data_IF_026225453725
#
_entry.id   IF_026225453725
#
_cell.length_a   1.000
_cell.length_b   1.000
_cell.length_c   1.000
_cell.angle_alpha   90.00
_cell.angle_beta   90.00
_cell.angle_gamma   90.00
#
_symmetry.space_group_name_H-M   'P 1'
#
loop_
_entity.id
_entity.type
_entity.pdbx_description
1 polymer ?
#
# COMPACT_ATOMS: atom_id res chain seq x y z
N UNK A 1 9.39 9.55 43.83
CA UNK A 1 10.32 8.47 42.07
C UNK A 1 9.73 8.61 41.18
N UNK A 2 10.74 9.58 40.68
CA UNK A 2 10.36 9.88 39.13
C UNK A 2 11.49 8.60 38.25
N UNK A 3 10.25 8.23 37.31
CA UNK A 3 10.84 7.01 36.64
C UNK A 3 11.95 7.46 35.59
N UNK A 4 13.29 6.82 36.32
CA UNK A 4 14.78 6.77 35.73
C UNK A 4 14.37 6.62 33.99
N UNK A 5 14.31 7.42 32.83
CA UNK A 5 14.62 7.35 31.66
C UNK A 5 15.71 6.27 31.38
N UNK A 6 15.18 4.69 31.42
CA UNK A 6 16.57 3.76 31.08
C UNK A 6 16.75 3.81 29.26
N UNK A 7 18.20 4.75 29.30
CA UNK A 7 18.45 5.14 28.10
C UNK A 7 19.47 3.46 27.91
N UNK A 8 18.93 2.72 27.50
CA UNK A 8 20.13 1.41 26.80
C UNK A 8 21.24 2.29 26.43
N UNK A 9 22.65 1.54 27.21
CA UNK A 9 24.02 2.39 26.10
C UNK A 9 23.81 1.65 24.61
N UNK A 10 24.14 3.24 23.95
CA UNK A 10 23.70 2.85 22.70
C UNK A 10 25.03 2.78 21.84
N UNK A 11 26.53 2.36 22.00
CA UNK A 11 27.69 2.70 21.88
C UNK A 11 27.81 0.67 20.46
N UNK A 12 27.21 0.35 21.06
CA UNK A 12 27.98 -1.28 19.77
C UNK A 12 27.01 -1.37 18.77
N UNK A 13 25.68 -1.38 18.68
CA UNK A 13 24.92 -1.70 17.85
C UNK A 13 24.72 -0.81 16.79
N UNK A 14 25.31 0.29 16.54
CA UNK A 14 25.34 1.55 15.69
C UNK A 14 26.15 1.88 14.52
N UNK A 15 26.90 0.60 14.25
CA UNK A 15 27.94 0.69 13.38
C UNK A 15 27.81 0.36 12.17
N UNK A 16 26.78 -0.65 11.87
CA UNK A 16 26.05 -1.09 10.75
C UNK A 16 24.64 -1.01 10.30
N UNK A 17 24.58 0.35 10.50
CA UNK A 17 22.54 0.97 10.05
C UNK A 17 22.88 1.42 8.82
N UNK A 18 22.72 0.87 7.58
CA UNK A 18 22.88 1.33 6.57
C UNK A 18 21.59 2.40 5.83
N UNK A 19 22.05 3.59 5.92
CA UNK A 19 21.06 5.14 6.19
C UNK A 19 20.26 4.46 3.78
N UNK A 20 20.40 5.63 3.93
CA UNK A 20 19.92 5.91 2.06
C UNK A 20 21.05 6.44 1.59
N UNK A 21 21.79 6.66 0.50
CA UNK A 21 22.72 6.96 -0.18
C UNK A 21 22.40 8.03 -0.54
N UNK A 22 21.16 8.23 -1.39
CA UNK A 22 20.62 9.74 -1.67
C UNK A 22 19.46 10.16 -1.42
N UNK A 23 19.08 11.57 -1.07
CA UNK A 23 17.79 11.90 -0.57
C UNK A 23 16.87 11.68 -1.50
N UNK A 24 17.09 11.59 -2.97
CA UNK A 24 16.00 10.96 -3.73
C UNK A 24 15.69 9.99 -3.56
N UNK A 25 16.69 9.18 -2.96
CA UNK A 25 16.36 7.21 -2.67
C UNK A 25 15.10 7.11 -1.63
N UNK A 26 15.42 8.38 -0.39
CA UNK A 26 14.40 8.03 0.02
C UNK A 26 12.75 9.00 -0.45
N UNK A 27 12.78 10.08 -0.68
CA UNK A 27 11.77 10.44 -1.25
C UNK A 27 11.11 9.45 -2.35
N UNK A 28 11.58 8.67 -3.21
CA UNK A 28 11.43 7.61 -3.82
C UNK A 28 10.60 6.40 -3.13
N UNK A 29 11.12 5.70 -1.47
CA UNK A 29 10.61 4.66 -0.74
C UNK A 29 9.70 5.46 -0.31
N UNK A 30 8.89 6.88 0.57
CA UNK A 30 8.37 7.49 1.28
C UNK A 30 7.02 7.62 -0.29
N UNK A 31 7.13 7.91 -1.35
CA UNK A 31 5.92 8.29 -2.37
C UNK A 31 5.85 7.09 -2.47
N UNK A 32 6.70 6.01 -3.17
CA UNK A 32 6.24 4.41 -3.28
C UNK A 32 5.45 3.42 -1.95
N UNK A 33 5.76 3.99 -1.02
CA UNK A 33 4.72 3.77 0.40
C UNK A 33 3.38 4.27 0.44
N UNK A 34 3.66 5.59 0.03
CA UNK A 34 2.05 6.14 -0.01
C UNK A 34 1.33 6.10 -0.92
N UNK A 35 1.38 5.66 -2.42
CA UNK A 35 1.07 5.33 -3.30
C UNK A 35 0.77 3.83 -3.50
N UNK A 36 -1.02 3.18 -3.09
CA UNK A 36 -1.05 2.10 -2.89
C UNK A 36 -2.49 1.79 -3.63
N UNK A 37 -2.66 0.62 -4.04
CA UNK A 37 -3.56 0.01 -5.14
C UNK A 37 -5.37 0.70 -5.24
N UNK A 38 -4.96 0.80 -3.69
CA UNK A 38 -6.22 1.66 -3.14
C UNK A 38 -6.87 2.97 -3.71
N UNK A 39 -5.65 3.67 -4.27
CA UNK A 39 -6.20 5.01 -4.83
C UNK A 39 -6.29 4.80 -6.33
N UNK A 40 -6.18 3.29 -6.69
CA UNK A 40 -6.78 3.22 -8.28
C UNK A 40 -8.00 2.80 -8.48
N UNK A 41 -8.37 1.71 -7.24
CA UNK A 41 -9.78 1.27 -7.78
C UNK A 41 -11.21 2.37 -6.47
N UNK A 42 -10.60 2.74 -5.31
CA UNK A 42 -11.20 2.76 -4.32
C UNK A 42 -11.71 4.57 -4.25
N UNK A 43 -10.28 5.11 -4.51
CA UNK A 43 -10.32 6.55 -4.87
C UNK A 43 -11.41 7.22 -5.52
N UNK A 44 -11.70 6.81 -7.02
CA UNK A 44 -12.63 6.55 -8.23
C UNK A 44 -13.78 6.10 -7.64
N UNK A 45 -13.97 5.49 -7.33
CA UNK A 45 -15.16 4.61 -6.84
C UNK A 45 -16.32 5.78 -5.51
N UNK A 46 -15.01 5.76 -4.75
CA UNK A 46 -15.63 6.43 -3.39
C UNK A 46 -16.04 8.47 -3.96
N UNK A 47 -15.51 8.88 -4.84
CA UNK A 47 -15.16 9.87 -5.61
C UNK A 47 -16.56 9.98 -6.22
N UNK A 48 -16.54 8.99 -6.89
CA UNK A 48 -18.02 9.15 -7.86
C UNK A 48 -19.14 9.24 -6.88
N UNK A 49 -19.30 8.49 -6.19
CA UNK A 49 -20.72 8.14 -5.00
C UNK A 49 -20.98 9.27 -4.18
N UNK A 50 -19.85 9.93 -4.05
CA UNK A 50 -20.30 11.16 -3.05
C UNK A 50 -19.58 12.87 -3.70
N UNK A 51 -20.51 12.27 -5.24
CA UNK A 51 -20.55 14.23 -5.83
C UNK A 51 -18.95 14.00 -6.83
N UNK A 52 -18.47 12.81 -7.40
CA UNK A 52 -17.76 13.57 -8.37
C UNK A 52 -16.50 14.20 -7.70
N UNK A 53 -16.48 15.09 -8.71
CA UNK A 53 -14.95 16.32 -7.87
C UNK A 53 -15.18 16.95 -6.68
N UNK A 54 -16.32 17.31 -6.63
CA UNK A 54 -16.81 18.40 -5.24
C UNK A 54 -15.88 17.49 -3.85
N UNK A 55 -16.40 16.31 -4.40
CA UNK A 55 -15.49 15.71 -2.74
C UNK A 55 -14.12 15.66 -2.63
N UNK A 56 -13.25 16.09 -3.92
CA UNK A 56 -11.78 16.67 -3.90
C UNK A 56 -11.96 17.50 -3.03
N UNK A 57 -12.47 18.63 -2.61
CA UNK A 57 -12.53 19.94 -2.13
C UNK A 57 -12.07 19.31 -0.23
N UNK A 58 -12.94 18.75 0.08
CA UNK A 58 -12.77 18.04 1.46
C UNK A 58 -11.59 17.10 1.75
N UNK A 59 -12.13 16.42 0.72
CA UNK A 59 -10.45 15.09 0.83
C UNK A 59 -9.10 16.23 0.72
N UNK A 60 -8.64 16.90 -0.29
CA UNK A 60 -7.24 17.91 -0.01
C UNK A 60 -7.54 18.31 1.40
N UNK A 61 -8.16 19.00 1.37
CA UNK A 61 -8.60 20.11 2.98
C UNK A 61 -7.86 19.13 4.22
N UNK A 62 -8.50 17.65 3.99
CA UNK A 62 -8.03 16.82 5.29
C UNK A 62 -6.63 16.57 4.88
N UNK A 63 -5.91 16.39 3.86
CA UNK A 63 -5.11 15.81 3.68
C UNK A 63 -3.89 16.74 3.93
N UNK A 64 -4.17 17.94 4.10
CA UNK A 64 -3.13 19.14 3.71
C UNK A 64 -3.02 19.07 5.59
N UNK A 65 -4.52 19.33 6.37
CA UNK A 65 -4.75 19.37 8.00
C UNK A 65 -4.10 18.00 8.22
N UNK A 66 -4.57 17.10 8.60
CA UNK A 66 -3.82 15.80 8.86
C UNK A 66 -2.95 15.00 8.48
N UNK A 67 -3.28 14.88 6.99
CA UNK A 67 -1.66 13.92 6.16
C UNK A 67 -0.88 14.61 6.74
N UNK A 68 -0.34 15.63 5.94
CA UNK A 68 0.71 16.44 6.00
C UNK A 68 1.65 16.60 7.39
N UNK A 69 1.11 16.73 8.26
CA UNK A 69 1.32 17.12 9.66
C UNK A 69 1.76 15.56 10.36
N UNK A 70 0.70 14.60 10.06
CA UNK A 70 1.16 13.54 10.46
C UNK A 70 2.41 12.69 10.17
N UNK A 71 2.57 12.82 8.24
CA UNK A 71 3.62 12.27 7.92
C UNK A 71 4.57 12.91 8.03
N UNK A 72 5.02 14.27 8.58
CA UNK A 72 5.85 14.89 9.25
C UNK A 72 6.96 14.35 10.31
N UNK A 73 5.56 14.49 11.67
CA UNK A 73 5.77 14.23 12.80
C UNK A 73 6.10 12.16 12.37
N UNK A 74 5.70 11.39 11.82
CA UNK A 74 6.28 9.83 11.74
C UNK A 74 7.73 9.69 10.92
N UNK A 75 7.91 10.79 10.14
CA UNK A 75 9.41 11.05 9.88
C UNK A 75 10.30 11.65 10.25
N UNK A 76 9.66 12.95 11.38
CA UNK A 76 11.16 13.03 12.08
C UNK A 76 10.92 13.01 13.51
N UNK A 77 10.24 11.54 13.97
CA UNK A 77 10.40 10.67 14.84
C UNK A 77 11.01 9.64 14.19
N UNK A 78 10.77 8.82 13.19
CA UNK A 78 11.72 8.09 12.94
C UNK A 78 12.99 8.49 12.84
N UNK A 79 12.93 9.44 12.25
CA UNK A 79 14.82 10.04 12.15
C UNK A 79 15.96 10.51 13.40
N UNK A 80 14.75 10.92 14.17
CA UNK A 80 15.64 11.71 16.28
C UNK A 80 15.18 10.30 16.21
N UNK A 81 14.37 9.24 16.45
CA UNK A 81 14.40 7.91 17.38
C UNK A 81 15.82 6.83 16.43
N UNK A 82 15.72 6.79 15.64
CA UNK A 82 16.45 5.59 14.61
C UNK A 82 16.10 4.37 14.89
N UNK A 83 15.10 4.00 15.61
CA UNK A 83 14.58 2.73 16.30
C UNK A 83 13.19 1.92 15.34
N UNK A 84 13.04 0.92 15.84
CA UNK A 84 11.78 0.49 15.35
C UNK A 84 10.55 1.26 16.37
N UNK A 85 9.16 1.15 16.06
CA UNK A 85 8.35 1.55 16.91
C UNK A 85 8.47 0.68 17.93
N UNK A 86 8.49 -0.37 17.97
CA UNK A 86 8.27 -1.94 18.83
C UNK A 86 9.13 -1.38 20.07
N UNK A 87 10.66 -0.68 19.64
CA UNK A 87 11.21 -0.05 20.66
C UNK A 87 11.09 0.89 21.00
N UNK A 88 11.01 2.14 20.33
CA UNK A 88 10.63 3.22 20.84
C UNK A 88 9.27 3.42 21.75
N UNK A 89 8.60 2.69 21.50
CA UNK A 89 7.35 2.45 22.79
C UNK A 89 7.87 1.91 24.01
N UNK A 90 8.79 0.68 23.75
CA UNK A 90 9.17 0.19 25.27
C UNK A 90 9.95 1.13 26.05
N UNK A 91 10.54 1.86 25.13
CA UNK A 91 11.64 2.96 25.95
C UNK A 91 11.10 4.15 26.87
N UNK A 92 9.97 4.66 26.02
CA UNK A 92 9.62 6.00 26.16
C UNK A 92 8.20 5.74 27.08
N UNK A 93 7.44 4.62 26.53
CA UNK A 93 5.92 4.61 27.28
C UNK A 93 5.49 3.35 27.45
N UNK A 94 6.46 2.86 28.58
CA UNK A 94 6.44 1.02 28.74
C UNK A 94 5.14 0.20 28.73
N UNK A 95 4.02 1.41 29.44
CA UNK A 95 2.46 0.90 29.33
C UNK A 95 2.09 0.82 28.26
N UNK A 96 2.64 1.32 26.74
CA UNK A 96 1.71 1.54 25.97
C UNK A 96 2.80 0.42 24.85
N UNK A 97 3.62 -0.55 25.40
CA UNK A 97 4.64 -0.90 24.50
C UNK A 97 3.69 -2.09 23.60
N UNK A 98 2.81 -2.51 23.91
CA UNK A 98 1.59 -3.36 22.86
C UNK A 98 1.58 -2.29 21.78
N UNK A 99 0.85 -1.02 21.66
CA UNK A 99 0.79 -0.50 20.28
C UNK A 99 1.98 -0.47 19.08
N UNK A 100 3.04 -0.96 19.92
CA UNK A 100 4.53 -0.77 18.84
C UNK A 100 4.43 -2.07 18.33
N UNK A 101 3.77 -3.22 19.14
CA UNK A 101 3.41 -5.05 18.37
C UNK A 101 2.33 -4.71 17.65
N UNK A 102 1.32 -3.61 18.05
CA UNK A 102 -0.16 -3.81 17.07
C UNK A 102 0.14 -2.96 15.59
N UNK A 103 1.73 -2.33 15.68
CA UNK A 103 1.82 -1.77 14.49
C UNK A 103 2.38 -2.72 13.11
N UNK A 104 3.42 -3.83 13.78
CA UNK A 104 3.87 -4.83 13.22
C UNK A 104 2.67 -5.65 12.65
N UNK A 105 2.09 -6.19 13.53
CA UNK A 105 0.66 -7.16 13.41
C UNK A 105 0.21 -6.77 12.07
N UNK A 106 -0.22 -5.58 11.96
CA UNK A 106 -1.26 -4.74 11.08
C UNK A 106 -0.59 -4.83 9.95
N UNK A 107 1.09 -4.58 10.22
CA UNK A 107 1.63 -4.30 8.50
C UNK A 107 1.97 -5.86 8.11
N UNK A 108 1.88 -6.62 8.93
CA UNK A 108 2.23 -8.26 8.61
C UNK A 108 0.66 -8.34 8.11
N UNK A 109 -0.28 -8.38 8.49
CA UNK A 109 -1.74 -8.92 8.40
C UNK A 109 -2.09 -7.86 7.16
N UNK A 110 -1.58 -6.72 6.51
CA UNK A 110 -1.88 -6.24 5.29
C UNK A 110 -1.33 -6.35 4.28
N UNK A 111 0.34 -7.21 4.47
CA UNK A 111 1.02 -7.64 3.73
C UNK A 111 0.52 -9.16 3.12
N UNK A 112 -0.36 -9.73 3.82
CA UNK A 112 -1.10 -11.52 3.57
C UNK A 112 -1.80 -10.86 2.51
N UNK A 113 -2.70 -9.77 2.69
CA UNK A 113 -4.10 -10.26 2.03
C UNK A 113 -3.23 -8.94 0.13
N UNK A 114 -2.45 -8.45 0.85
CA UNK A 114 -2.07 -7.86 -0.63
C UNK A 114 -1.29 -8.45 -1.24
N UNK A 115 -0.67 -9.77 -1.50
CA UNK A 115 0.16 -10.50 -2.12
C UNK A 115 -0.78 -11.49 -3.17
N UNK A 116 -2.52 -12.12 -2.62
CA UNK A 116 -2.89 -11.84 -3.41
C UNK A 116 -3.24 -10.89 -5.03
N UNK A 117 -3.63 -10.15 -4.57
CA UNK A 117 -3.67 -9.14 -6.04
C UNK A 117 -2.37 -9.19 -6.48
N UNK A 118 -1.56 -8.98 -5.77
CA UNK A 118 0.00 -8.91 -6.83
C UNK A 118 0.19 -9.90 -6.99
N UNK A 119 -0.49 -11.50 -7.29
CA UNK A 119 -0.50 -12.39 -8.15
C UNK A 119 -1.34 -12.63 -8.78
N UNK A 120 -2.37 -12.30 -9.18
CA UNK A 120 -3.16 -12.02 -9.69
C UNK A 120 -2.91 -11.02 -11.11
N UNK A 121 -2.23 -9.77 -10.92
CA UNK A 121 -1.97 -8.89 -11.47
C UNK A 121 -0.27 -9.06 -12.45
N UNK A 122 0.44 -10.18 -12.15
CA UNK A 122 1.49 -10.79 -12.54
C UNK A 122 1.16 -11.36 -13.83
N UNK A 123 0.84 -12.67 -12.91
CA UNK A 123 -0.30 -13.45 -14.33
C UNK A 123 -1.00 -12.61 -15.40
N UNK A 124 -1.90 -11.85 -15.25
CA UNK A 124 -2.47 -10.91 -16.14
C UNK A 124 -1.43 -10.21 -17.30
N UNK A 125 -0.23 -9.54 -16.78
CA UNK A 125 1.23 -8.99 -17.27
C UNK A 125 1.67 -9.92 -17.93
N UNK A 126 1.80 -11.27 -17.13
CA UNK A 126 2.83 -12.44 -18.41
C UNK A 126 2.08 -12.59 -19.46
N UNK A 127 0.30 -13.05 -18.86
CA UNK A 127 -0.37 -13.33 -20.28
C UNK A 127 -0.33 -12.88 -21.27
N UNK A 128 -0.60 -11.34 -21.44
CA UNK A 128 -0.37 -10.25 -21.84
C UNK A 128 0.86 -9.76 -22.65
N UNK A 129 1.95 -10.10 -22.06
CA UNK A 129 3.10 -10.30 -22.90
C UNK A 129 3.58 -11.65 -23.29
N UNK A 130 2.56 -12.28 -23.06
CA UNK A 130 3.36 -14.24 -24.04
C UNK A 130 1.73 -13.76 -25.16
N UNK A 131 1.24 -13.05 -25.04
CA UNK A 131 0.10 -12.88 -26.03
C UNK A 131 -0.93 -13.67 -26.43
N UNK A 132 -1.20 -13.95 -25.51
CA UNK A 132 -2.16 -15.28 -24.95
C UNK A 132 -3.68 -14.73 -24.44
N UNK A 133 -3.66 -13.21 -24.73
CA UNK A 133 -4.93 -12.14 -24.64
C UNK A 133 -5.90 -13.00 -24.60
N UNK A 134 -6.31 -13.14 -26.21
CA UNK A 134 -7.02 -13.97 -27.05
C UNK A 134 -7.44 -14.94 -26.45
N UNK A 135 -6.81 -15.68 -25.75
CA UNK A 135 -7.30 -17.00 -24.90
C UNK A 135 -8.35 -16.74 -24.51
N UNK A 136 -8.02 -15.39 -23.09
CA UNK A 136 -8.58 -15.01 -21.79
C UNK A 136 -9.87 -14.05 -22.74
N UNK A 137 -9.87 -13.97 -23.51
CA UNK A 137 -10.96 -12.85 -24.30
C UNK A 137 -12.35 -13.67 -24.75
N UNK A 138 -11.64 -15.33 -25.40
CA UNK A 138 -12.57 -15.79 -26.30
C UNK A 138 -13.26 -17.29 -25.03
N UNK A 139 -14.46 -17.27 -25.21
CA UNK A 139 -15.51 -18.32 -24.59
C UNK A 139 -15.39 -19.83 -24.85
N UNK A 140 -14.32 -20.27 -25.70
CA UNK A 140 -13.76 -21.56 -26.22
C UNK A 140 -12.80 -22.34 -25.45
N UNK A 141 -12.66 -22.09 -23.99
CA UNK A 141 -12.04 -22.54 -23.36
C UNK A 141 -12.65 -23.77 -22.45
N UNK A 142 -11.51 -24.58 -21.83
CA UNK A 142 -11.72 -25.83 -21.22
C UNK A 142 -12.44 -25.24 -19.41
N UNK A 143 -12.18 -24.03 -19.47
CA UNK A 143 -13.17 -23.79 -18.21
C UNK A 143 -13.89 -22.64 -18.15
N UNK A 144 -14.34 -22.29 -19.66
CA UNK A 144 -15.87 -20.98 -19.65
C UNK A 144 -16.98 -22.47 -19.30
N UNK A 145 -17.84 -21.57 -18.85
CA UNK A 145 -19.24 -22.05 -18.55
C UNK A 145 -20.13 -22.17 -19.76
N UNK A 146 -21.29 -22.32 -19.97
CA UNK A 146 -22.47 -22.03 -21.10
C UNK A 146 -22.75 -20.64 -21.00
N UNK A 147 -22.85 -19.69 -20.31
CA UNK A 147 -23.10 -18.35 -19.75
C UNK A 147 -21.76 -17.27 -20.57
N UNK A 148 -20.83 -18.14 -20.32
CA UNK A 148 -19.86 -17.41 -21.55
C UNK A 148 -19.85 -16.13 -22.52
N UNK A 149 -19.95 -15.08 -22.69
CA UNK A 149 -19.97 -14.40 -23.22
C UNK A 149 -18.87 -13.33 -24.00
N UNK A 150 -18.19 -13.27 -25.02
CA UNK A 150 -16.88 -12.66 -25.70
C UNK A 150 -17.65 -11.60 -27.02
N UNK A 151 -16.93 -10.47 -26.60
CA UNK A 151 -17.29 -9.41 -27.79
C UNK A 151 -16.83 -9.96 -29.61
N UNK A 152 -15.74 -10.96 -28.68
CA UNK A 152 -14.92 -11.23 -30.23
C UNK A 152 -15.99 -12.19 -31.38
N UNK A 153 -16.93 -12.67 -30.31
CA UNK A 153 -17.94 -13.55 -30.60
C UNK A 153 -19.00 -13.21 -31.57
N UNK A 154 -19.34 -11.60 -31.30
CA UNK A 154 -20.09 -10.86 -32.26
C UNK A 154 -19.88 -10.32 -32.95
N UNK A 155 -18.59 -10.21 -33.41
CA UNK A 155 -17.47 -9.71 -34.26
C UNK A 155 -17.48 -10.82 -35.74
N UNK A 156 -17.82 -12.34 -35.32
CA UNK A 156 -18.10 -13.00 -36.76
C UNK A 156 -19.21 -13.42 -37.25
N UNK A 157 -20.21 -12.78 -36.52
CA UNK A 157 -21.60 -12.50 -36.71
C UNK A 157 -22.38 -11.24 -37.58
N UNK A 158 -22.40 -11.05 -39.09
CA UNK A 158 -22.48 -10.13 -39.93
C UNK A 158 -23.61 -9.84 -39.61
N UNK A 159 -24.63 -10.40 -38.95
CA UNK A 159 -26.36 -10.31 -38.71
C UNK A 159 -26.46 -9.93 -37.33
N UNK A 160 -26.25 -9.22 -36.51
CA UNK A 160 -26.78 -8.94 -35.57
C UNK A 160 -27.87 -9.34 -34.89
N UNK A 161 -28.44 -10.91 -34.27
CA UNK A 161 -29.14 -10.66 -33.28
C UNK A 161 -28.76 -12.04 -31.89
#
# INVERSE_FOLDING_TARGET
KAGEVIIPPQDEEKKDRKGFSTQFQYIQAVVGMSVGLGNIWRFPAVAYENGGVFFLIPYLCMGILFGLPMLYIDSSIGQFMQNSPSIVFKQYFPAAQGLGWSMAVIVLSIGFFYVVPCCWSLIYICQLIAGLMKYMTSCGNAGNTIQCASSLACEDHPNGT
#
